data_IF_757165557817
#
_entry.id   IF_757165557817
#
_cell.length_a   1.000
_cell.length_b   1.000
_cell.length_c   1.000
_cell.angle_alpha   90.00
_cell.angle_beta   90.00
_cell.angle_gamma   90.00
#
_symmetry.space_group_name_H-M   'P 1'
#
loop_
_entity.id
_entity.type
_entity.pdbx_description
1 polymer ?
#
# COMPACT_ATOMS: atom_id res chain seq x y z
N UNK A 1 1.39 -18.96 -2.80
CA UNK A 1 1.94 -17.67 -1.85
C UNK A 1 1.44 -16.33 -2.77
N UNK A 2 0.80 -15.63 -2.04
CA UNK A 2 0.49 -13.89 -2.70
C UNK A 2 1.63 -13.07 -2.09
N UNK A 3 1.84 -12.49 -3.24
CA UNK A 3 3.10 -11.41 -3.59
C UNK A 3 2.23 -10.37 -3.83
N UNK A 4 2.35 -9.16 -2.94
CA UNK A 4 2.29 -7.87 -2.20
C UNK A 4 2.82 -6.81 -2.52
N UNK A 5 2.54 -5.81 -3.69
CA UNK A 5 3.12 -4.75 -3.64
C UNK A 5 2.35 -3.50 -3.21
N UNK A 6 3.13 -2.50 -1.92
CA UNK A 6 2.52 -1.61 -1.49
C UNK A 6 2.94 -0.40 -1.33
N UNK A 7 2.41 0.42 -1.19
CA UNK A 7 2.72 1.71 -0.96
C UNK A 7 2.39 2.52 0.76
N UNK A 8 3.39 2.43 1.68
CA UNK A 8 2.77 2.98 2.99
C UNK A 8 1.96 4.27 2.98
N UNK A 9 2.22 5.30 2.20
CA UNK A 9 0.82 6.54 1.81
C UNK A 9 -0.04 6.02 1.19
N UNK A 10 -0.55 5.18 0.27
CA UNK A 10 -1.82 4.65 -0.11
C UNK A 10 -2.89 4.55 0.78
N UNK A 11 -3.75 4.63 1.16
CA UNK A 11 -4.91 4.55 2.22
C UNK A 11 -5.35 3.00 1.16
N UNK A 12 -5.78 2.83 0.32
CA UNK A 12 -5.85 1.78 -0.60
C UNK A 12 -5.33 0.18 -0.24
N UNK A 13 -3.93 0.76 0.16
CA UNK A 13 -3.02 -0.29 0.55
C UNK A 13 -3.45 -0.55 2.14
N UNK A 14 -3.32 0.44 2.84
CA UNK A 14 -3.82 -0.07 4.69
C UNK A 14 -5.37 -0.47 4.36
N UNK A 15 -6.31 -0.16 3.00
CA UNK A 15 -8.06 -0.69 3.46
C UNK A 15 -7.77 -2.40 3.27
N UNK A 16 -6.42 -2.74 2.44
CA UNK A 16 -6.30 -3.93 2.43
C UNK A 16 -5.65 -4.99 2.68
N UNK A 17 -4.77 -4.13 4.03
CA UNK A 17 -4.34 -5.23 4.52
C UNK A 17 -4.27 -6.25 5.65
N UNK A 18 -5.72 -5.96 6.00
CA UNK A 18 -6.58 -6.96 7.15
C UNK A 18 -6.56 -8.26 5.86
N UNK A 19 -7.79 -8.08 4.98
CA UNK A 19 -8.34 -8.90 4.09
C UNK A 19 -7.40 -9.32 3.42
N UNK A 20 -6.08 -8.97 3.06
CA UNK A 20 -5.18 -9.78 2.45
C UNK A 20 -4.12 -10.48 3.46
N UNK A 21 -4.17 -10.55 4.64
CA UNK A 21 -3.55 -11.49 5.70
C UNK A 21 -4.28 -12.56 5.97
N UNK A 22 -5.81 -12.11 6.53
CA UNK A 22 -6.95 -12.98 6.25
C UNK A 22 -6.91 -13.99 4.95
N UNK A 23 -6.98 -13.84 4.02
CA UNK A 23 -7.10 -14.74 3.23
C UNK A 23 -5.86 -15.61 2.91
N UNK A 24 -4.42 -14.99 3.18
CA UNK A 24 -3.40 -16.12 3.46
C UNK A 24 -3.16 -16.69 4.43
N UNK A 25 -3.75 -16.10 5.74
CA UNK A 25 -4.42 -17.45 6.86
C UNK A 25 -5.00 -18.45 6.48
N UNK A 26 -6.35 -18.00 5.71
CA UNK A 26 -7.42 -18.63 5.40
C UNK A 26 -6.85 -20.49 4.64
N UNK A 27 -5.92 -20.18 3.62
CA UNK A 27 -5.57 -20.79 2.46
C UNK A 27 -4.09 -21.57 2.94
N UNK A 28 -3.04 -21.16 4.20
CA UNK A 28 -1.97 -21.09 4.87
C UNK A 28 -0.71 -20.64 3.69
N UNK A 29 -1.40 -19.63 2.72
CA UNK A 29 0.07 -19.33 2.48
C UNK A 29 0.86 -17.95 2.77
N UNK A 30 2.05 -18.22 2.37
CA UNK A 30 2.62 -17.31 2.67
C UNK A 30 2.36 -15.42 2.03
N UNK A 31 2.68 -14.24 2.30
CA UNK A 31 2.67 -12.75 1.98
C UNK A 31 4.07 -12.59 1.50
N UNK A 32 4.71 -12.22 0.26
CA UNK A 32 5.71 -12.10 -0.33
C UNK A 32 5.55 -10.23 -0.32
N UNK A 33 5.86 -9.41 1.15
CA UNK A 33 5.68 -7.86 0.93
C UNK A 33 6.43 -7.67 -0.03
N UNK A 34 6.17 -6.54 -0.79
CA UNK A 34 7.04 -5.89 -1.90
C UNK A 34 7.01 -4.30 -1.79
N UNK A 35 8.11 -3.46 -1.75
CA UNK A 35 7.60 -1.89 -1.88
C UNK A 35 7.28 -1.62 -3.41
N UNK A 36 6.42 -0.38 -3.24
CA UNK A 36 6.45 -0.03 -4.52
C UNK A 36 5.80 1.30 -4.43
N UNK A 37 6.69 2.39 -4.83
CA UNK A 37 6.75 3.75 -4.99
C UNK A 37 5.22 4.15 -5.93
N UNK A 38 3.92 4.53 -5.27
CA UNK A 38 2.69 4.65 -6.09
C UNK A 38 3.18 6.44 -6.53
N UNK A 39 2.61 6.80 -7.35
CA UNK A 39 2.86 7.99 -8.10
C UNK A 39 1.43 8.52 -7.97
N UNK A 40 1.60 9.65 -6.71
CA UNK A 40 0.06 10.57 -6.46
C UNK A 40 -0.58 10.74 -7.73
N UNK A 41 -1.89 10.41 -7.90
CA UNK A 41 -2.57 11.49 -9.11
C UNK A 41 -3.31 12.41 -7.97
N UNK A 42 -2.56 13.83 -8.58
CA UNK A 42 -3.36 14.60 -8.07
C UNK A 42 -4.68 14.95 -8.23
N UNK A 43 -5.79 15.72 -7.30
CA UNK A 43 -6.62 16.18 -7.77
C UNK A 43 -6.86 17.02 -8.63
N UNK A 44 -7.54 17.06 -9.67
CA UNK A 44 -7.22 18.02 -10.67
C UNK A 44 -8.43 19.39 -10.09
N UNK A 45 -7.79 20.51 -10.03
CA UNK A 45 -7.69 21.61 -9.49
C UNK A 45 -9.37 22.15 -10.51
N UNK A 46 -10.46 22.45 -10.21
CA UNK A 46 -11.27 23.16 -10.55
C UNK A 46 -10.67 24.30 -11.32
N UNK A 47 -10.90 24.99 -12.73
CA UNK A 47 -11.22 25.86 -13.51
C UNK A 47 -12.13 26.56 -13.77
N UNK A 48 -12.25 27.77 -14.32
CA UNK A 48 -13.61 28.52 -14.50
C UNK A 48 -14.31 28.28 -15.69
N UNK A 49 -13.50 27.96 -16.84
CA UNK A 49 -13.41 27.15 -18.33
C UNK A 49 -13.29 25.71 -18.63
N UNK A 50 -13.74 24.69 -17.75
CA UNK A 50 -13.85 23.34 -17.88
C UNK A 50 -13.99 22.84 -18.87
N UNK A 51 -13.32 22.11 -19.63
CA UNK A 51 -13.53 21.24 -20.59
C UNK A 51 -14.38 20.13 -20.07
N UNK A 52 -15.06 19.78 -20.99
CA UNK A 52 -16.51 18.27 -20.33
C UNK A 52 -15.60 17.37 -19.90
N UNK A 53 -14.27 17.37 -20.65
CA UNK A 53 -12.96 15.92 -20.37
C UNK A 53 -12.34 16.27 -19.45
N UNK A 54 -11.79 17.65 -18.60
CA UNK A 54 -11.55 18.45 -17.31
C UNK A 54 -12.48 18.49 -16.51
N UNK A 55 -13.85 18.19 -16.44
CA UNK A 55 -14.97 17.85 -15.30
C UNK A 55 -15.61 16.69 -15.43
N UNK A 56 -15.46 15.45 -16.36
CA UNK A 56 -15.17 14.01 -16.13
C UNK A 56 -14.07 13.71 -15.31
N UNK A 57 -12.53 13.85 -15.20
CA UNK A 57 -11.27 13.93 -14.81
C UNK A 57 -11.63 14.30 -13.12
N UNK A 58 -12.24 15.20 -12.92
CA UNK A 58 -11.96 15.93 -11.54
C UNK A 58 -13.27 15.41 -10.94
N UNK A 59 -14.16 14.98 -10.96
CA UNK A 59 -15.64 14.54 -10.84
C UNK A 59 -15.29 13.18 -10.34
N UNK A 60 -14.36 12.29 -11.20
CA UNK A 60 -13.94 10.78 -11.05
C UNK A 60 -13.14 10.61 -9.96
N UNK A 61 -12.12 11.85 -9.82
CA UNK A 61 -11.15 11.67 -9.11
C UNK A 61 -11.48 11.95 -7.82
N UNK A 62 -12.25 12.91 -7.57
CA UNK A 62 -12.90 13.32 -6.31
C UNK A 62 -14.03 12.21 -5.81
N UNK A 63 -14.15 11.53 -6.68
CA UNK A 63 -15.84 10.49 -6.15
C UNK A 63 -14.48 9.35 -5.73
N UNK A 64 -13.60 9.16 -6.53
CA UNK A 64 -12.68 8.08 -6.10
C UNK A 64 -11.89 8.46 -4.69
N UNK A 65 -11.44 9.19 -4.50
CA UNK A 65 -11.10 10.11 -3.16
C UNK A 65 -12.47 9.80 -2.08
N UNK A 66 -13.54 10.19 -2.65
CA UNK A 66 -14.39 10.00 -1.15
C UNK A 66 -14.52 9.05 -0.92
N UNK A 67 -14.87 7.91 -1.80
CA UNK A 67 -15.00 6.76 -1.49
C UNK A 67 -14.33 5.72 -0.97
N UNK A 68 -12.74 6.03 -0.80
CA UNK A 68 -11.85 5.56 -0.14
C UNK A 68 -12.03 5.64 1.60
N UNK A 69 -12.42 6.86 1.97
CA UNK A 69 -12.66 7.21 2.95
C UNK A 69 -14.12 6.81 3.79
N UNK A 70 -15.12 6.67 2.97
CA UNK A 70 -16.67 6.12 3.23
C UNK A 70 -16.00 4.46 3.18
N UNK A 71 -15.06 3.81 2.89
CA UNK A 71 -14.49 2.63 3.10
C UNK A 71 -14.16 2.55 4.38
N UNK A 72 -12.89 3.69 4.31
CA UNK A 72 -12.36 3.23 6.29
C UNK A 72 -13.44 3.27 7.11
N UNK A 73 -14.29 4.48 7.26
CA UNK A 73 -15.43 4.93 7.88
C UNK A 73 -16.45 3.41 8.25
N UNK A 74 -16.26 2.80 7.30
CA UNK A 74 -17.48 1.39 6.97
C UNK A 74 -16.46 0.14 8.05
N UNK A 75 -15.30 0.13 7.92
CA UNK A 75 -14.05 -0.81 8.55
C UNK A 75 -14.26 -0.13 9.81
N UNK A 76 -14.92 1.09 9.85
CA UNK A 76 -14.85 1.67 11.79
C UNK A 76 -13.63 2.63 11.83
N UNK A 77 -12.74 2.94 11.06
CA UNK A 77 -11.58 3.53 10.67
C UNK A 77 -12.13 5.77 11.27
N UNK A 78 -11.39 5.71 12.02
CA UNK A 78 -11.22 7.43 12.24
C UNK A 78 -10.03 8.29 11.36
N UNK A 79 -9.95 8.20 10.03
CA UNK A 79 -9.47 8.62 9.14
C UNK A 79 -10.25 10.12 8.89
N UNK A 80 -9.10 11.36 9.33
CA UNK A 80 -9.54 12.55 9.52
C UNK A 80 -9.42 13.01 8.22
N UNK A 81 -8.16 12.96 7.42
CA UNK A 81 -7.57 13.58 6.56
C UNK A 81 -6.37 12.46 5.83
N UNK A 82 -5.77 13.40 4.75
CA UNK A 82 -4.29 12.42 4.12
C UNK A 82 -3.12 12.14 5.18
N UNK A 83 -2.65 10.92 4.78
CA UNK A 83 -1.98 10.31 5.36
C UNK A 83 -0.42 11.19 6.05
N UNK A 84 -0.06 11.30 7.35
CA UNK A 84 1.44 12.38 7.74
C UNK A 84 2.22 11.56 7.31
N UNK A 85 2.44 10.80 6.64
CA UNK A 85 3.59 10.75 5.32
C UNK A 85 3.73 10.61 4.23
N UNK A 86 4.42 11.76 3.37
CA UNK A 86 3.71 11.80 2.36
C UNK A 86 4.88 11.96 1.11
N UNK A 87 6.24 11.71 1.80
CA UNK A 87 6.95 10.42 1.49
C UNK A 87 7.31 9.29 2.26
N UNK A 88 7.24 8.53 1.13
CA UNK A 88 6.98 6.75 1.77
C UNK A 88 8.19 6.44 1.58
N UNK A 89 9.42 6.80 0.86
CA UNK A 89 10.84 6.37 0.28
C UNK A 89 10.89 5.26 1.57
N UNK A 90 11.82 5.86 2.45
CA UNK A 90 12.52 5.29 3.53
C UNK A 90 11.71 4.38 4.01
N UNK A 91 10.59 4.19 4.40
CA UNK A 91 9.76 3.24 4.83
C UNK A 91 9.83 1.95 3.52
N UNK A 92 9.49 2.38 2.82
CA UNK A 92 10.04 0.96 1.19
C UNK A 92 11.19 0.79 1.39
N UNK A 93 12.45 1.21 1.75
CA UNK A 93 13.56 0.73 1.31
C UNK A 93 13.84 -0.26 2.97
N UNK A 94 13.41 0.75 4.16
CA UNK A 94 13.67 -0.37 5.08
C UNK A 94 12.40 -1.69 5.00
N UNK A 95 11.49 -1.49 4.49
CA UNK A 95 10.63 -3.18 4.31
C UNK A 95 11.55 -3.85 3.27
N UNK A 96 12.23 -3.05 2.47
CA UNK A 96 13.14 -4.35 1.26
C UNK A 96 14.17 -4.89 2.11
N UNK A 97 15.07 -4.02 3.18
CA UNK A 97 15.98 -4.22 3.80
C UNK A 97 15.43 -5.52 4.93
N UNK A 98 14.42 -5.92 5.14
CA UNK A 98 13.82 -6.90 6.40
C UNK A 98 13.73 -8.08 5.39
N UNK A 99 14.63 -9.12 6.28
CA UNK A 99 14.45 -10.40 5.81
C UNK A 99 13.63 -11.91 6.28
N UNK A 100 13.38 -12.44 6.01
CA UNK A 100 12.01 -13.54 6.89
C UNK A 100 10.42 -12.68 6.39
N UNK A 101 9.66 -12.98 7.22
CA UNK A 101 8.50 -12.63 7.61
C UNK A 101 8.36 -11.34 7.68
N UNK A 102 7.45 -10.16 7.33
CA UNK A 102 7.67 -8.68 6.73
C UNK A 102 6.25 -8.25 7.68
N UNK A 103 5.10 -9.35 7.78
CA UNK A 103 3.94 -8.75 8.29
C UNK A 103 3.60 -7.66 8.88
N UNK A 104 4.19 -8.30 10.44
CA UNK A 104 4.61 -7.93 11.60
C UNK A 104 5.18 -5.87 11.56
N UNK A 105 5.92 -5.85 10.39
CA UNK A 105 6.66 -4.31 10.48
C UNK A 105 5.20 -4.37 9.02
N UNK A 106 4.71 -4.48 8.03
CA UNK A 106 4.03 -3.58 7.44
C UNK A 106 2.42 -3.37 8.32
N UNK A 107 2.54 -3.78 9.21
CA UNK A 107 1.11 -4.28 9.76
C UNK A 107 1.32 -2.60 11.09
N UNK A 108 2.53 -2.65 11.50
CA UNK A 108 2.77 -1.41 12.55
C UNK A 108 3.02 -0.32 11.71
N UNK A 109 4.11 -0.42 10.46
CA UNK A 109 3.87 1.20 9.64
C UNK A 109 2.75 1.47 8.96
N UNK A 110 1.74 0.63 9.31
CA UNK A 110 0.13 1.22 8.72
C UNK A 110 -0.27 1.92 9.77
N UNK A 111 -0.41 0.67 10.56
CA UNK A 111 -1.13 1.30 12.19
C UNK A 111 -0.67 2.65 12.20
N UNK A 112 0.75 3.13 12.28
CA UNK A 112 1.45 4.43 12.99
C UNK A 112 1.30 5.53 11.82
N UNK A 113 1.10 5.19 10.42
CA UNK A 113 0.88 6.31 9.49
C UNK A 113 -0.50 7.47 9.64
N UNK A 114 -1.46 5.71 9.42
CA UNK A 114 -2.94 5.96 9.39
C UNK A 114 -3.66 5.91 10.57
N UNK A 115 -3.75 5.51 11.29
CA UNK A 115 -4.15 5.40 13.09
C UNK A 115 -3.43 6.65 13.45
N UNK A 116 -1.99 6.33 13.79
CA UNK A 116 -1.67 7.14 14.57
C UNK A 116 -0.83 8.40 14.26
N UNK A 117 -1.00 8.84 13.03
CA UNK A 117 -0.59 9.88 12.74
C UNK A 117 0.87 10.32 12.27
N UNK A 118 1.16 8.64 12.64
CA UNK A 118 2.85 9.39 12.41
C UNK A 118 3.66 9.00 11.04
N UNK A 119 4.73 10.39 11.20
CA UNK A 119 5.59 10.43 9.61
C UNK A 119 6.53 9.15 9.58
N UNK A 120 6.21 7.96 8.60
CA UNK A 120 7.38 7.28 8.34
C UNK A 120 8.60 7.34 7.62
N UNK A 121 9.08 8.61 7.42
CA UNK A 121 10.33 9.65 6.86
C UNK A 121 11.43 9.22 7.88
N UNK A 122 10.48 9.59 9.15
CA UNK A 122 10.93 9.38 10.72
C UNK A 122 11.80 7.85 10.48
N UNK A 123 13.45 7.54 10.66
CA UNK A 123 14.49 7.20 10.65
C UNK A 123 14.09 5.83 11.92
N UNK A 124 14.18 7.23 12.81
CA UNK A 124 13.83 6.58 14.55
C UNK A 124 12.31 6.02 14.63
N UNK A 125 11.69 6.32 14.03
CA UNK A 125 10.06 5.60 14.43
C UNK A 125 10.30 4.25 13.57
N UNK A 126 11.15 3.89 12.19
CA UNK A 126 11.24 2.85 11.70
C UNK A 126 12.24 2.37 12.51
N UNK A 127 12.96 2.66 12.96
CA UNK A 127 14.20 1.79 14.16
C UNK A 127 12.98 0.89 15.56
N UNK A 128 11.96 1.96 15.36
CA UNK A 128 11.36 1.46 17.02
C UNK A 128 10.45 0.50 16.65
N UNK A 129 9.86 0.83 15.26
CA UNK A 129 9.05 -0.20 14.49
C UNK A 129 9.65 -1.86 14.12
N UNK A 130 10.59 -1.98 13.41
CA UNK A 130 12.01 -2.81 13.27
C UNK A 130 12.17 -3.54 14.55
N UNK A 131 12.50 -2.90 15.81
CA UNK A 131 12.71 -3.37 17.51
C UNK A 131 11.72 -4.21 17.97
N UNK A 132 10.27 -3.40 17.76
CA UNK A 132 9.36 -3.66 18.60
C UNK A 132 8.52 -5.43 17.92
N UNK A 133 9.02 -5.27 16.34
CA UNK A 133 8.71 -6.79 15.50
C UNK A 133 9.66 -7.52 15.58
N UNK A 134 10.53 -7.41 15.86
CA UNK A 134 11.58 -8.30 16.01
C UNK A 134 12.42 -8.52 14.46
N UNK A 135 12.15 -7.52 13.68
CA UNK A 135 12.40 -7.65 12.14
C UNK A 135 13.92 -7.50 12.31
N UNK A 136 14.64 -8.62 11.49
CA UNK A 136 15.70 -8.52 10.73
C UNK A 136 16.28 -8.27 9.61
N UNK A 137 16.72 -7.12 9.57
CA UNK A 137 17.13 -6.38 8.68
C UNK A 137 18.84 -6.54 7.73
N UNK A 138 19.02 -6.44 6.75
CA UNK A 138 20.32 -5.94 6.53
C UNK A 138 20.38 -4.52 5.67
N UNK A 139 21.28 -3.76 6.65
CA UNK A 139 20.85 -1.60 6.35
C UNK A 139 21.81 -1.50 5.17
N UNK A 140 22.40 -2.63 4.32
CA UNK A 140 23.03 -2.95 3.26
C UNK A 140 22.15 -2.94 1.68
N UNK A 141 21.13 -3.34 1.93
CA UNK A 141 20.38 -3.90 1.23
C UNK A 141 19.80 -2.64 0.52
N UNK A 142 19.60 -2.43 -0.86
CA UNK A 142 19.31 -1.46 -0.85
C UNK A 142 18.69 -1.29 -2.59
N UNK A 143 17.81 -2.64 -2.88
CA UNK A 143 17.29 -2.29 -4.67
C UNK A 143 16.17 -2.13 -4.80
N UNK A 144 15.48 -1.02 -4.07
CA UNK A 144 14.21 -0.25 -3.90
C UNK A 144 13.82 0.38 -5.78
N UNK A 145 15.46 1.25 -5.94
CA UNK A 145 15.50 1.30 -7.69
C UNK A 145 14.39 -0.05 -8.48
N UNK A 146 15.41 -1.09 -8.58
CA UNK A 146 15.45 -2.01 -9.11
C UNK A 146 14.48 -2.81 -9.09
N UNK A 147 13.85 -3.31 -7.56
CA UNK A 147 12.75 -3.39 -7.53
C UNK A 147 11.47 -2.68 -8.22
N UNK A 148 11.27 -1.54 -8.15
CA UNK A 148 10.43 -1.18 -8.85
C UNK A 148 10.42 -0.73 -10.17
N UNK A 149 11.33 -0.99 -11.35
CA UNK A 149 11.08 -1.25 -12.70
C UNK A 149 11.39 -2.35 -12.68
N UNK A 150 11.44 -3.41 -12.34
CA UNK A 150 10.94 -4.73 -12.57
C UNK A 150 9.32 -5.07 -12.12
N UNK A 151 8.74 -4.20 -11.40
CA UNK A 151 7.43 -4.15 -11.29
C UNK A 151 6.92 -3.31 -12.58
N UNK A 152 6.92 -2.40 -12.67
CA UNK A 152 6.67 -1.28 -13.89
C UNK A 152 6.93 -2.10 -15.13
N UNK A 153 8.07 -2.99 -15.58
CA UNK A 153 8.21 -3.86 -16.62
C UNK A 153 6.91 -4.73 -16.69
N UNK A 154 6.77 -5.36 -15.01
CA UNK A 154 5.51 -6.56 -15.89
C UNK A 154 4.12 -5.57 -15.42
N UNK A 155 4.00 -4.60 -15.76
CA UNK A 155 2.62 -3.87 -15.87
C UNK A 155 1.79 -3.17 -14.54
N UNK A 156 2.72 -3.31 -13.37
CA UNK A 156 2.33 -2.45 -12.20
C UNK A 156 2.61 -0.90 -12.19
N UNK A 157 1.79 -0.41 -11.88
CA UNK A 157 1.56 1.01 -12.00
C UNK A 157 1.16 1.67 -10.91
N UNK A 158 0.39 1.36 -9.69
CA UNK A 158 -0.24 1.71 -9.00
C UNK A 158 -0.45 0.49 -7.70
N UNK A 159 -0.63 1.04 -6.52
CA UNK A 159 -0.67 0.00 -5.27
C UNK A 159 -1.75 -0.19 -4.27
N UNK A 160 -2.41 -1.11 -4.22
CA UNK A 160 -1.96 -2.38 -3.75
C UNK A 160 -2.39 -2.92 -4.76
N UNK A 161 -1.11 -4.13 -5.42
CA UNK A 161 -0.96 -5.01 -6.41
C UNK A 161 -0.70 -5.98 -6.10
N UNK A 162 -1.75 -7.09 -6.49
CA UNK A 162 -1.31 -8.67 -5.57
C UNK A 162 -1.24 -9.29 -7.03
N UNK A 163 0.04 -10.33 -6.73
CA UNK A 163 0.36 -11.35 -7.59
C UNK A 163 0.25 -12.87 -7.45
N UNK A 164 -0.70 -13.47 -8.03
CA UNK A 164 -0.88 -14.97 -7.69
C UNK A 164 -0.52 -16.12 -8.56
N UNK A 165 0.18 -16.68 -8.61
CA UNK A 165 0.16 -17.86 -10.21
C UNK A 165 0.42 -16.89 -11.49
N UNK A 166 1.19 -16.03 -10.81
CA UNK A 166 1.76 -14.77 -12.68
C UNK A 166 1.05 -14.20 -12.39
N UNK A 167 -0.80 -14.19 -12.39
CA UNK A 167 -1.86 -13.54 -12.97
C UNK A 167 -1.43 -12.13 -11.45
N UNK A 168 -2.22 -10.90 -12.22
CA UNK A 168 -1.91 -9.83 -11.71
C UNK A 168 -2.91 -8.82 -10.90
N UNK A 169 -3.48 -8.41 -9.72
CA UNK A 169 -4.41 -8.13 -9.33
C UNK A 169 -4.44 -6.67 -8.75
N UNK A 170 -5.03 -5.73 -9.58
CA UNK A 170 -4.73 -4.21 -9.29
C UNK A 170 -5.82 -3.57 -8.50
N UNK A 171 -5.36 -3.41 -7.03
CA UNK A 171 -6.30 -2.81 -6.38
C UNK A 171 -6.93 -3.95 -5.04
N UNK A 172 -7.49 -3.59 -4.11
CA UNK A 172 -8.30 -4.62 -3.44
C UNK A 172 -9.80 -5.05 -3.94
N UNK A 173 -9.77 -4.42 -4.57
CA UNK A 173 -11.65 -5.13 -4.83
C UNK A 173 -11.47 -6.32 -5.59
N UNK A 174 -10.23 -6.82 -6.07
CA UNK A 174 -10.18 -8.05 -6.62
C UNK A 174 -9.67 -9.21 -5.67
N UNK A 175 -9.48 -9.01 -4.37
CA UNK A 175 -9.48 -9.82 -3.32
C UNK A 175 -10.62 -10.90 -3.21
N UNK A 176 -11.44 -10.96 -3.47
CA UNK A 176 -12.83 -11.79 -3.53
C UNK A 176 -12.47 -12.91 -4.77
N UNK A 177 -12.03 -12.50 -5.89
CA UNK A 177 -11.19 -13.15 -6.96
C UNK A 177 -10.11 -14.14 -6.86
N UNK A 178 -9.35 -13.52 -6.52
CA UNK A 178 -8.08 -14.16 -5.61
C UNK A 178 -8.15 -14.89 -4.45
N UNK A 179 -9.42 -15.05 -4.24
CA UNK A 179 -9.43 -16.12 -2.80
C UNK A 179 -9.84 -17.30 -3.70
N UNK A 180 -10.84 -17.21 -5.25
CA UNK A 180 -11.28 -18.54 -6.14
C UNK A 180 -9.66 -18.84 -6.10
N UNK A 181 -8.59 -18.32 -6.73
CA UNK A 181 -7.67 -18.82 -7.14
C UNK A 181 -6.73 -19.32 -6.18
N UNK A 182 -7.42 -19.33 -5.14
CA UNK A 182 -5.73 -20.10 -3.51
C UNK A 182 -6.70 -21.69 -3.14
N UNK A 183 -8.29 -21.77 -3.43
CA UNK A 183 -8.41 -23.16 -3.26
C UNK A 183 -8.20 -24.48 -4.03
#
# INVERSE_FOLDING_TARGET
MIKAYIDFKSLECFLALEPIIELAEEFGVSIDWQPFSSRPRALPTQVDDETVTQTHHRVRAESEHRLRYLYASVRGYKIPSESATEDSTEALVRLNQITGDRTAFVKQAFEACWLKKQNLDDTRLLDEICLSTSAVYDSKKDDLEETQAIAEEAGLFDAPTFIIDGQLFMGRAHIPWMRELLQ
#
